data_IF_698849702450
#
_entry.id   IF_698849702450
#
_cell.length_a   1.000
_cell.length_b   1.000
_cell.length_c   1.000
_cell.angle_alpha   90.00
_cell.angle_beta   90.00
_cell.angle_gamma   90.00
#
_symmetry.space_group_name_H-M   'P 1'
#
loop_
_entity.id
_entity.type
_entity.pdbx_description
1 polymer ?
#
# COMPACT_ATOMS: atom_id res chain seq x y z
N UNK A 1 17.02 16.56 -18.47
CA UNK A 1 17.47 18.16 -18.61
C UNK A 1 16.81 18.72 -17.55
N UNK A 2 16.99 19.49 -16.58
CA UNK A 2 16.24 19.95 -15.76
C UNK A 2 15.69 21.26 -15.70
N UNK A 3 14.61 21.65 -15.65
CA UNK A 3 13.86 22.92 -15.75
C UNK A 3 14.68 24.23 -15.62
N UNK A 4 15.18 25.18 -16.51
CA UNK A 4 15.84 26.64 -15.89
C UNK A 4 14.64 27.36 -15.74
N UNK A 5 14.30 27.71 -14.67
CA UNK A 5 13.35 28.97 -14.56
C UNK A 5 13.36 30.55 -15.33
N UNK A 6 14.76 30.55 -15.07
CA UNK A 6 15.74 32.00 -15.35
C UNK A 6 15.57 31.93 -16.63
N UNK A 7 15.92 30.98 -17.64
CA UNK A 7 15.83 31.07 -18.87
C UNK A 7 14.26 31.03 -19.36
N UNK A 8 13.73 30.16 -19.11
CA UNK A 8 12.38 30.24 -19.47
C UNK A 8 11.24 31.17 -19.37
N UNK A 9 11.64 31.51 -18.11
CA UNK A 9 10.66 33.29 -18.03
C UNK A 9 11.84 34.33 -18.92
N UNK A 10 12.76 34.69 -19.35
CA UNK A 10 13.22 35.53 -20.42
C UNK A 10 12.84 35.12 -21.81
N UNK A 11 13.20 33.92 -21.99
CA UNK A 11 12.07 33.54 -23.01
C UNK A 11 10.67 33.82 -23.58
N UNK A 12 9.76 33.96 -22.20
CA UNK A 12 8.92 34.25 -22.28
C UNK A 12 8.21 35.94 -22.83
N UNK A 13 9.23 36.53 -21.78
CA UNK A 13 9.16 37.81 -21.71
C UNK A 13 9.72 38.32 -22.88
N UNK A 14 10.48 38.19 -24.04
CA UNK A 14 11.70 38.58 -24.73
C UNK A 14 10.13 38.19 -26.36
N UNK A 15 9.44 36.83 -26.30
CA UNK A 15 8.14 36.65 -27.26
C UNK A 15 7.28 37.56 -27.18
N UNK A 16 6.66 37.90 -25.28
CA UNK A 16 6.01 38.64 -25.32
C UNK A 16 5.79 40.29 -25.59
N UNK A 17 6.74 40.30 -25.65
CA UNK A 17 7.13 41.90 -25.92
C UNK A 17 6.68 42.68 -27.24
N UNK A 18 7.00 41.38 -28.42
CA UNK A 18 6.13 42.14 -29.60
C UNK A 18 4.89 41.45 -29.79
N UNK A 19 4.00 40.62 -28.86
CA UNK A 19 2.85 40.31 -28.79
C UNK A 19 1.91 41.20 -28.68
N UNK A 20 2.16 41.87 -27.61
CA UNK A 20 1.29 43.08 -26.81
C UNK A 20 1.71 43.99 -27.45
N UNK A 21 2.34 44.65 -28.51
CA UNK A 21 2.40 45.34 -29.57
C UNK A 21 1.17 45.02 -30.63
N UNK A 22 1.45 43.94 -31.24
CA UNK A 22 0.27 42.83 -32.06
C UNK A 22 -1.10 43.20 -31.63
N UNK A 23 -1.01 43.06 -30.33
CA UNK A 23 -2.64 42.54 -29.84
C UNK A 23 -3.33 43.97 -29.75
N UNK A 24 -2.37 45.35 -29.30
CA UNK A 24 -2.87 46.39 -29.48
C UNK A 24 -3.33 47.00 -30.49
N UNK A 25 -2.48 46.66 -31.27
CA UNK A 25 -2.88 47.30 -32.86
C UNK A 25 -3.91 45.99 -33.64
N UNK A 26 -4.20 45.22 -33.27
CA UNK A 26 -5.82 44.36 -33.35
C UNK A 26 -6.54 44.99 -32.51
N UNK A 27 -6.79 45.74 -31.60
CA UNK A 27 -7.66 46.76 -30.80
C UNK A 27 -8.15 45.79 -29.35
N UNK A 28 -7.06 44.73 -29.30
CA UNK A 28 -7.44 44.19 -28.15
C UNK A 28 -7.49 44.95 -26.72
N UNK A 29 -7.77 44.55 -25.75
CA UNK A 29 -8.07 45.55 -24.14
C UNK A 29 -6.75 45.67 -23.69
N UNK A 30 -6.48 46.20 -22.88
CA UNK A 30 -5.02 45.61 -22.00
C UNK A 30 -5.37 44.69 -20.74
N UNK A 31 -6.50 44.39 -20.67
CA UNK A 31 -7.10 43.56 -19.74
C UNK A 31 -6.70 42.14 -20.16
N UNK A 32 -7.03 42.14 -21.67
CA UNK A 32 -7.42 40.78 -22.67
C UNK A 32 -5.96 40.47 -22.59
N UNK A 33 -5.08 41.10 -23.41
CA UNK A 33 -3.75 41.08 -23.30
C UNK A 33 -3.02 40.51 -21.93
N UNK A 34 -3.13 41.50 -20.78
CA UNK A 34 -2.71 40.98 -19.53
C UNK A 34 -2.90 39.40 -19.38
N UNK A 35 -4.36 39.01 -19.02
CA UNK A 35 -4.63 37.72 -19.17
C UNK A 35 -4.06 36.63 -19.90
N UNK A 36 -4.04 36.98 -20.93
CA UNK A 36 -3.34 35.71 -22.13
C UNK A 36 -1.75 36.11 -21.75
N UNK A 37 -0.96 36.90 -21.16
CA UNK A 37 0.42 36.63 -20.81
C UNK A 37 0.47 35.87 -19.30
N UNK A 38 -0.67 35.93 -18.39
CA UNK A 38 -0.97 35.51 -16.84
C UNK A 38 -0.60 34.08 -17.23
N UNK A 39 -1.88 33.57 -18.34
CA UNK A 39 -2.27 32.31 -19.16
C UNK A 39 -0.94 31.43 -19.38
N UNK A 40 0.06 32.15 -20.17
CA UNK A 40 1.23 31.76 -20.60
C UNK A 40 2.22 31.53 -19.35
N UNK A 41 2.43 32.55 -18.77
CA UNK A 41 2.93 32.41 -17.02
C UNK A 41 2.69 31.47 -16.44
N UNK A 42 0.79 30.87 -16.22
CA UNK A 42 0.91 29.93 -15.33
C UNK A 42 0.98 28.50 -15.72
N UNK A 43 1.03 28.37 -17.19
CA UNK A 43 1.90 27.15 -18.02
C UNK A 43 3.10 27.31 -17.70
N UNK A 44 3.98 28.14 -17.64
CA UNK A 44 5.28 27.59 -17.36
C UNK A 44 5.54 27.33 -15.96
N UNK A 45 4.85 28.15 -15.02
CA UNK A 45 5.08 27.74 -13.58
C UNK A 45 4.49 26.20 -13.38
N UNK A 46 3.24 25.51 -14.12
CA UNK A 46 2.73 24.14 -14.24
C UNK A 46 3.89 23.38 -14.69
N UNK A 47 4.94 23.82 -15.66
CA UNK A 47 6.04 22.62 -16.25
C UNK A 47 6.94 22.96 -14.84
N UNK A 48 6.76 24.12 -14.24
CA UNK A 48 8.16 24.21 -13.01
C UNK A 48 7.61 23.10 -12.27
N UNK A 49 6.51 23.29 -11.66
CA UNK A 49 6.04 22.49 -10.43
C UNK A 49 5.86 20.60 -11.09
N UNK A 50 5.54 20.85 -12.00
CA UNK A 50 5.68 19.28 -12.87
C UNK A 50 7.31 18.40 -12.63
N UNK A 51 8.07 19.12 -13.07
CA UNK A 51 9.35 18.90 -13.14
C UNK A 51 10.45 18.71 -11.57
N UNK A 52 10.03 19.62 -11.21
CA UNK A 52 10.22 19.45 -9.35
C UNK A 52 9.29 18.55 -8.55
N UNK A 53 8.12 18.00 -8.92
CA UNK A 53 7.46 17.09 -8.20
C UNK A 53 7.37 15.74 -8.86
N UNK A 54 8.15 16.04 -10.52
CA UNK A 54 7.93 14.70 -10.35
C UNK A 54 9.18 14.00 -10.05
N UNK A 55 9.29 12.68 -9.94
CA UNK A 55 10.39 11.94 -9.95
C UNK A 55 10.07 10.60 -10.69
N UNK A 56 11.31 10.53 -11.50
CA UNK A 56 11.24 9.18 -12.34
C UNK A 56 11.42 7.60 -10.80
N UNK A 57 10.85 6.81 -11.27
CA UNK A 57 11.08 5.46 -10.63
C UNK A 57 12.14 4.48 -11.01
N UNK A 58 13.39 4.41 -10.80
CA UNK A 58 14.06 4.20 -11.48
C UNK A 58 15.24 2.93 -10.35
N UNK A 59 15.45 1.92 -10.77
CA UNK A 59 16.20 0.37 -10.34
C UNK A 59 17.37 1.32 -11.06
N UNK A 60 17.79 2.28 -10.24
CA UNK A 60 19.41 2.91 -11.16
C UNK A 60 20.30 3.05 -9.87
N UNK A 61 21.18 2.78 -9.70
CA UNK A 61 22.72 2.62 -8.83
C UNK A 61 23.73 3.90 -9.28
N UNK A 62 23.20 4.53 -10.23
CA UNK A 62 23.96 6.01 -10.62
C UNK A 62 23.90 7.47 -9.92
N UNK A 63 24.70 7.77 -9.21
CA UNK A 63 25.48 8.78 -8.68
C UNK A 63 24.52 10.21 -8.70
N UNK A 64 24.05 10.00 -10.14
CA UNK A 64 23.46 11.59 -10.43
C UNK A 64 22.25 11.97 -9.44
N UNK A 65 21.83 10.52 -9.17
CA UNK A 65 20.04 10.05 -8.84
C UNK A 65 19.84 10.15 -7.50
N UNK A 66 20.98 9.72 -6.48
CA UNK A 66 21.20 9.56 -5.31
C UNK A 66 20.13 10.16 -4.63
N UNK A 67 20.27 11.72 -4.89
CA UNK A 67 18.87 12.32 -4.18
C UNK A 67 17.86 11.75 -4.05
N UNK A 68 17.40 11.80 -5.40
CA UNK A 68 15.88 11.28 -6.12
C UNK A 68 15.43 9.89 -5.59
N UNK A 69 16.58 8.53 -5.42
CA UNK A 69 16.84 7.56 -4.72
C UNK A 69 16.44 7.39 -3.40
N UNK A 70 17.27 8.41 -2.89
CA UNK A 70 16.97 8.32 -1.21
C UNK A 70 15.00 8.84 -1.31
N UNK A 71 14.69 9.71 -1.55
CA UNK A 71 13.20 10.28 -1.23
C UNK A 71 12.50 8.71 -1.88
N UNK A 72 12.52 8.24 -3.17
CA UNK A 72 11.64 7.07 -3.37
C UNK A 72 12.07 5.81 -2.17
N UNK A 73 13.18 5.75 -1.90
CA UNK A 73 13.60 4.52 -0.48
C UNK A 73 12.47 4.95 0.42
N UNK A 74 12.78 5.93 0.80
CA UNK A 74 11.35 6.27 2.06
C UNK A 74 10.30 6.07 1.75
N UNK A 75 9.84 6.79 0.73
CA UNK A 75 8.66 6.13 0.23
C UNK A 75 8.25 5.09 0.08
N UNK A 76 9.33 3.85 -0.56
CA UNK A 76 9.05 2.59 -0.44
C UNK A 76 8.85 1.45 0.76
N UNK A 77 9.94 2.17 1.59
CA UNK A 77 10.00 1.45 2.97
C UNK A 77 8.92 2.03 3.78
N UNK A 78 7.87 3.48 3.66
CA UNK A 78 6.86 3.86 4.36
C UNK A 78 5.46 2.92 3.46
N UNK A 79 5.61 2.59 2.38
CA UNK A 79 4.51 2.11 1.59
C UNK A 79 4.36 0.59 1.13
N UNK A 80 5.73 0.26 1.74
CA UNK A 80 5.74 -1.55 1.65
C UNK A 80 5.68 -1.32 3.23
N UNK A 81 4.53 -3.09 3.08
CA UNK A 81 4.46 -4.33 3.88
C UNK A 81 5.02 -5.30 3.56
N UNK A 82 5.81 -5.76 4.01
CA UNK A 82 6.53 -7.16 4.24
C UNK A 82 5.18 -7.97 5.53
N UNK A 83 4.37 -9.09 4.56
CA UNK A 83 3.69 -10.25 5.17
C UNK A 83 4.33 -11.50 5.26
N UNK A 84 4.55 -12.08 6.61
CA UNK A 84 5.40 -12.96 7.13
C UNK A 84 4.41 -14.20 6.95
N UNK A 85 3.27 -14.04 5.70
CA UNK A 85 2.56 -15.33 5.15
C UNK A 85 3.52 -16.65 4.64
N UNK A 86 3.53 -17.50 5.98
CA UNK A 86 3.49 -18.84 5.16
C UNK A 86 2.78 -19.75 4.42
N UNK A 87 3.07 -20.40 3.02
CA UNK A 87 2.47 -21.32 2.23
C UNK A 87 1.86 -22.27 2.92
N UNK A 88 0.70 -22.83 3.41
CA UNK A 88 0.59 -23.83 4.16
C UNK A 88 -0.80 -24.96 3.39
N UNK A 89 -0.40 -26.06 3.20
CA UNK A 89 -1.73 -27.04 2.72
C UNK A 89 -2.93 -26.28 3.14
N UNK A 90 -3.88 -26.07 4.09
CA UNK A 90 -4.83 -25.65 4.41
C UNK A 90 -5.38 -24.37 4.02
N UNK A 91 -6.77 -24.53 3.82
CA UNK A 91 -7.66 -23.13 2.79
C UNK A 91 -7.71 -22.54 4.22
N UNK A 92 -7.70 -22.56 5.25
CA UNK A 92 -7.87 -21.68 6.45
C UNK A 92 -6.56 -20.37 6.57
N UNK A 93 -7.01 -19.09 5.27
CA UNK A 93 -5.58 -18.75 5.22
C UNK A 93 -4.85 -18.15 6.40
N UNK A 94 -5.63 -17.69 8.08
CA UNK A 94 -5.20 -17.23 9.33
C UNK A 94 -3.54 -18.26 9.78
N UNK A 95 -3.93 -19.39 9.39
CA UNK A 95 -3.19 -20.49 9.76
C UNK A 95 -1.48 -19.90 9.39
N UNK A 96 -1.43 -19.40 7.71
CA UNK A 96 -0.50 -19.16 7.30
C UNK A 96 0.63 -17.74 8.12
N UNK A 97 -0.74 -17.06 8.94
CA UNK A 97 -0.19 -15.97 9.57
C UNK A 97 0.45 -16.57 11.19
N UNK A 98 0.85 -17.83 11.20
CA UNK A 98 1.33 -18.18 12.60
C UNK A 98 2.81 -18.46 12.21
N UNK A 99 3.41 -17.62 13.10
CA UNK A 99 5.11 -17.52 13.12
C UNK A 99 5.60 -18.27 13.78
N UNK A 100 4.93 -19.16 14.85
CA UNK A 100 5.46 -20.27 14.89
C UNK A 100 5.26 -21.31 14.81
N UNK A 101 6.58 -21.73 13.67
CA UNK A 101 6.89 -22.76 13.17
C UNK A 101 6.18 -24.24 13.63
N UNK A 102 6.58 -24.78 15.00
CA UNK A 102 5.80 -25.58 15.79
C UNK A 102 4.25 -25.77 15.81
N UNK A 103 4.00 -24.43 16.44
CA UNK A 103 2.20 -24.36 16.29
C UNK A 103 1.83 -24.94 14.35
N UNK A 104 2.25 -24.06 13.68
CA UNK A 104 1.93 -24.24 12.33
C UNK A 104 1.73 -25.75 12.11
N UNK A 105 2.78 -26.73 12.15
CA UNK A 105 3.33 -27.89 12.42
C UNK A 105 2.26 -28.78 12.82
N UNK A 106 1.54 -28.68 14.01
CA UNK A 106 0.94 -29.37 14.47
C UNK A 106 -0.05 -29.01 13.90
N UNK A 107 -0.88 -27.53 13.48
CA UNK A 107 -2.51 -27.37 13.22
C UNK A 107 -2.20 -28.07 11.69
N UNK A 108 -0.95 -28.24 10.60
CA UNK A 108 -1.22 -29.18 9.43
C UNK A 108 -1.48 -30.50 9.65
N UNK A 109 -1.32 -31.30 10.96
CA UNK A 109 -1.67 -32.18 11.12
C UNK A 109 -3.01 -32.19 11.88
N UNK A 110 -3.43 -31.42 12.15
CA UNK A 110 -5.34 -31.47 12.36
C UNK A 110 -6.00 -32.05 10.95
N UNK A 111 -7.15 -32.35 11.26
CA UNK A 111 -8.43 -32.68 9.98
C UNK A 111 -8.60 -31.51 9.51
N UNK A 112 -9.46 -31.34 8.42
CA UNK A 112 -9.96 -30.49 8.29
C UNK A 112 -11.46 -29.97 8.94
N UNK A 113 -12.19 -30.98 9.19
CA UNK A 113 -12.73 -30.49 10.45
C UNK A 113 -12.49 -29.96 11.69
N UNK A 114 -11.34 -30.36 12.05
CA UNK A 114 -11.01 -29.93 13.62
C UNK A 114 -10.20 -28.70 13.29
N UNK A 115 -10.00 -28.02 12.27
CA UNK A 115 -9.05 -27.01 11.78
C UNK A 115 -10.43 -26.01 11.40
N UNK A 116 -12.00 -26.64 10.88
CA UNK A 116 -13.05 -25.72 10.53
C UNK A 116 -13.46 -25.46 11.80
N UNK A 117 -13.59 -26.55 12.62
CA UNK A 117 -13.83 -26.04 13.99
C UNK A 117 -13.17 -24.95 15.27
N UNK A 118 -11.60 -24.91 14.80
CA UNK A 118 -10.43 -23.80 15.24
C UNK A 118 -11.02 -22.66 14.44
N UNK A 119 -10.95 -22.23 13.52
CA UNK A 119 -11.38 -21.25 12.83
C UNK A 119 -12.89 -20.68 13.17
N UNK A 120 -13.91 -21.25 13.34
CA UNK A 120 -15.11 -20.73 13.98
C UNK A 120 -15.04 -20.35 15.33
N UNK A 121 -14.31 -20.97 16.26
CA UNK A 121 -13.91 -20.76 17.36
C UNK A 121 -13.65 -19.69 18.39
N UNK A 122 -11.61 -20.01 17.56
CA UNK A 122 -11.04 -18.84 17.75
C UNK A 122 -10.68 -17.73 16.64
N UNK A 123 -10.96 -17.88 15.75
CA UNK A 123 -10.70 -16.87 14.99
C UNK A 123 -11.79 -16.11 14.41
N UNK A 124 -12.91 -16.76 13.76
CA UNK A 124 -14.31 -15.75 14.35
C UNK A 124 -14.97 -15.74 15.42
N UNK A 125 -14.51 -16.01 16.43
CA UNK A 125 -14.52 -15.69 17.99
C UNK A 125 -16.02 -16.64 18.57
N UNK A 126 -17.19 -17.39 17.11
CA UNK A 126 -18.12 -18.52 17.54
C UNK A 126 -18.24 -18.81 18.71
N UNK A 127 -19.52 -19.00 19.92
CA UNK A 127 -19.37 -19.68 21.18
C UNK A 127 -20.26 -20.98 20.67
N UNK A 128 -19.57 -22.39 21.65
CA UNK A 128 -20.08 -23.43 21.43
C UNK A 128 -21.64 -23.88 21.04
N UNK A 129 -22.58 -22.86 21.42
CA UNK A 129 -23.83 -22.73 20.92
C UNK A 129 -24.07 -22.08 19.62
N UNK A 130 -23.34 -21.45 18.98
CA UNK A 130 -23.52 -20.94 17.69
C UNK A 130 -22.90 -22.21 17.00
N UNK A 131 -21.54 -22.70 16.99
CA UNK A 131 -21.31 -23.42 16.41
C UNK A 131 -21.58 -25.04 16.50
N UNK A 132 -22.43 -25.16 17.60
CA UNK A 132 -23.98 -25.88 17.44
C UNK A 132 -24.30 -26.27 16.47
N UNK A 133 -24.98 -24.72 16.16
CA UNK A 133 -26.49 -24.87 14.95
C UNK A 133 -25.57 -24.40 13.65
N UNK A 134 -24.30 -23.79 13.70
CA UNK A 134 -23.74 -23.82 12.47
C UNK A 134 -23.53 -25.20 11.34
N UNK A 135 -23.40 -26.54 12.74
CA UNK A 135 -22.58 -27.54 12.23
C UNK A 135 -23.82 -28.60 12.57
N UNK A 136 -24.58 -28.52 12.61
CA UNK A 136 -25.78 -29.01 13.01
C UNK A 136 -25.27 -30.36 14.76
N UNK A 137 -24.74 -30.13 14.85
CA UNK A 137 -23.98 -31.21 16.25
C UNK A 137 -24.06 -30.18 17.39
N UNK A 138 -24.63 -31.37 18.41
CA UNK A 138 -24.88 -30.88 19.88
C UNK A 138 -23.49 -30.18 20.54
N UNK A 139 -23.95 -29.42 21.35
CA UNK A 139 -23.39 -28.95 22.19
C UNK A 139 -21.69 -29.58 22.92
N UNK A 140 -22.42 -30.39 23.76
CA UNK A 140 -21.64 -31.25 24.27
C UNK A 140 -20.54 -31.95 23.61
N UNK A 141 -20.94 -32.10 22.27
CA UNK A 141 -19.90 -33.05 21.24
C UNK A 141 -19.06 -31.72 20.96
N UNK A 142 -19.28 -30.58 20.42
CA UNK A 142 -18.04 -29.39 20.35
C UNK A 142 -17.36 -29.34 21.21
N UNK A 143 -17.48 -28.85 22.56
CA UNK A 143 -17.06 -29.09 24.12
C UNK A 143 -15.93 -30.32 23.75
N UNK A 144 -16.32 -31.67 23.29
CA UNK A 144 -15.30 -32.83 23.57
C UNK A 144 -14.40 -32.43 22.35
N UNK A 145 -15.12 -32.27 21.15
CA UNK A 145 -14.23 -31.90 20.52
C UNK A 145 -12.90 -30.68 20.43
N UNK A 146 -13.02 -29.96 21.04
CA UNK A 146 -12.08 -29.03 21.20
C UNK A 146 -11.29 -29.04 22.60
N UNK A 147 -11.29 -29.53 23.53
CA UNK A 147 -10.91 -30.20 24.48
C UNK A 147 -9.63 -31.64 23.97
N UNK A 148 -10.46 -31.86 23.25
CA UNK A 148 -9.68 -33.04 22.19
C UNK A 148 -8.00 -32.37 21.39
N UNK A 149 -8.59 -31.15 20.48
CA UNK A 149 -7.71 -30.61 20.16
C UNK A 149 -6.98 -29.80 20.93
N UNK A 150 -7.40 -29.00 21.80
CA UNK A 150 -6.58 -28.42 22.64
C UNK A 150 -5.58 -29.79 23.70
N UNK A 151 -6.20 -30.67 23.93
CA UNK A 151 -5.43 -31.72 24.54
C UNK A 151 -4.00 -31.90 23.46
N UNK A 152 -4.27 -31.90 21.93
CA UNK A 152 -3.54 -32.67 21.18
C UNK A 152 -2.37 -31.58 20.76
N UNK A 153 -2.83 -30.29 20.83
CA UNK A 153 -1.84 -28.86 20.32
C UNK A 153 -0.96 -28.64 21.90
N UNK A 154 -1.21 -29.04 22.91
CA UNK A 154 -0.72 -29.05 23.96
C UNK A 154 0.34 -29.92 24.14
N UNK A 155 0.57 -31.05 23.13
CA UNK A 155 2.11 -31.95 23.30
C UNK A 155 2.83 -30.94 22.51
N UNK A 156 2.50 -29.94 21.68
CA UNK A 156 3.87 -29.67 21.20
C UNK A 156 4.52 -28.32 21.68
N UNK A 157 4.21 -28.36 22.96
CA UNK A 157 5.29 -27.07 24.01
C UNK A 157 5.06 -25.79 23.46
N UNK A 158 3.77 -25.18 22.83
CA UNK A 158 3.64 -23.87 22.59
C UNK A 158 4.17 -23.01 23.53
N UNK A 159 4.08 -23.21 25.19
CA UNK A 159 4.24 -22.57 26.28
C UNK A 159 4.94 -21.33 25.38
N UNK A 160 4.17 -19.90 26.08
CA UNK A 160 4.67 -19.25 25.12
C UNK A 160 5.53 -18.36 25.44
N UNK A 161 5.90 -17.76 24.44
CA UNK A 161 7.38 -16.41 24.63
C UNK A 161 7.55 -15.78 25.70
N UNK A 162 8.63 -15.73 25.85
CA UNK A 162 9.81 -15.10 26.64
C UNK A 162 9.07 -13.60 25.83
#
# INVERSE_FOLDING_TARGET
MSFNNGNERRKLNAKWEHLRVQYREAGMSKEAIQAMYEFDLDVLNSERAYDANTVAVCDGDDDKDARKAADFKQYEAAITVTDTYHETKSRFGWIGEIENERLLSALEKLSEDDLKLLTLYTYEGYTVTEISKVLGVSQPTISIKIKRITNFLKKFDFDAMD
#
